data_IF_520337437331
#
_entry.id   IF_520337437331
#
_cell.length_a   1.000
_cell.length_b   1.000
_cell.length_c   1.000
_cell.angle_alpha   90.00
_cell.angle_beta   90.00
_cell.angle_gamma   90.00
#
_symmetry.space_group_name_H-M   'P 1'
#
loop_
_entity.id
_entity.type
_entity.pdbx_description
1 polymer ?
#
# COMPACT_ATOMS: atom_id res chain seq x y z
N UNK A 1 34.03 24.99 -6.34
CA UNK A 1 33.08 24.60 -4.95
C UNK A 1 32.04 25.43 -5.07
N UNK A 2 30.69 24.86 -5.76
CA UNK A 2 29.53 25.73 -5.88
C UNK A 2 29.04 26.03 -4.82
N UNK A 3 28.90 25.51 -4.01
CA UNK A 3 28.62 25.61 -1.90
C UNK A 3 29.27 26.54 -1.46
N UNK A 4 30.41 26.86 -1.06
CA UNK A 4 31.12 27.47 -0.45
C UNK A 4 31.25 26.28 0.74
N UNK A 5 30.78 25.72 0.91
CA UNK A 5 30.72 24.65 1.68
C UNK A 5 32.17 23.26 2.22
N UNK A 6 32.28 22.70 3.21
CA UNK A 6 33.21 21.64 3.93
C UNK A 6 32.76 20.63 3.40
N UNK A 7 33.26 19.74 2.83
CA UNK A 7 33.30 18.05 2.22
C UNK A 7 32.98 17.26 3.43
N UNK A 8 32.59 17.64 4.57
CA UNK A 8 31.89 17.21 5.56
C UNK A 8 30.45 17.27 5.42
N UNK A 9 30.28 18.63 6.10
CA UNK A 9 28.65 19.28 5.44
C UNK A 9 28.00 19.01 4.40
N UNK A 10 28.82 19.26 3.09
CA UNK A 10 27.64 18.49 1.78
C UNK A 10 28.00 16.69 2.00
N UNK A 11 28.57 16.10 2.42
CA UNK A 11 28.36 14.74 3.30
C UNK A 11 27.32 14.37 3.96
N UNK A 12 27.14 14.98 4.90
CA UNK A 12 26.38 15.07 5.80
C UNK A 12 24.71 15.27 5.21
N UNK A 13 24.91 16.64 4.58
CA UNK A 13 23.00 17.07 3.61
C UNK A 13 23.21 15.77 2.72
N UNK A 14 24.10 15.32 2.00
CA UNK A 14 23.61 14.25 1.24
C UNK A 14 23.35 13.08 1.56
N UNK A 15 23.75 12.31 2.87
CA UNK A 15 23.46 11.40 3.68
C UNK A 15 22.10 11.54 4.37
N UNK A 16 21.29 12.78 4.63
CA UNK A 16 19.77 13.41 4.97
C UNK A 16 18.99 13.12 4.10
N UNK A 17 19.60 13.84 2.59
CA UNK A 17 18.74 13.49 1.30
C UNK A 17 18.42 12.23 1.25
N UNK A 18 19.66 11.24 1.64
CA UNK A 18 19.19 9.91 1.09
C UNK A 18 18.70 9.25 2.14
N UNK A 19 18.54 9.42 3.21
CA UNK A 19 17.64 8.86 4.26
C UNK A 19 16.21 9.46 4.06
N UNK A 20 15.53 10.09 3.19
CA UNK A 20 14.53 10.93 2.62
C UNK A 20 14.45 10.29 1.73
N UNK A 21 15.44 9.26 0.83
CA UNK A 21 15.11 8.66 0.03
C UNK A 21 14.99 9.76 -1.42
N UNK A 22 15.11 10.80 -1.29
CA UNK A 22 15.12 12.16 -2.05
C UNK A 22 16.08 11.89 -3.01
N UNK A 23 17.65 11.04 -2.62
CA UNK A 23 18.50 10.86 -4.14
C UNK A 23 19.01 9.10 -3.32
N UNK A 24 19.18 8.78 -4.32
CA UNK A 24 20.37 7.32 -4.33
C UNK A 24 22.11 7.54 -4.48
N UNK A 25 22.95 7.34 -3.60
CA UNK A 25 24.33 7.23 -3.86
C UNK A 25 25.02 5.78 -4.51
N UNK A 26 25.15 5.59 -5.20
CA UNK A 26 25.76 4.55 -6.48
C UNK A 26 26.98 4.63 -5.81
N UNK A 27 27.49 3.34 -5.46
CA UNK A 27 29.19 3.34 -5.11
C UNK A 27 30.06 3.20 -6.46
N UNK A 28 30.62 4.70 -6.15
CA UNK A 28 31.65 4.30 -7.81
C UNK A 28 30.97 5.53 -8.71
N UNK A 29 29.47 5.59 -8.61
CA UNK A 29 28.80 6.18 -9.99
C UNK A 29 28.59 7.60 -9.69
N UNK A 30 28.10 8.32 -8.57
CA UNK A 30 28.08 9.83 -8.24
C UNK A 30 26.60 9.40 -7.29
N UNK A 31 25.82 10.76 -7.24
CA UNK A 31 24.12 10.66 -6.50
C UNK A 31 23.19 10.78 -7.71
N UNK A 32 22.00 10.31 -7.15
CA UNK A 32 21.47 10.05 -8.61
C UNK A 32 19.81 10.88 -7.31
N UNK A 33 18.87 11.98 -8.57
CA UNK A 33 17.50 12.26 -7.69
C UNK A 33 17.03 11.24 -7.98
N UNK A 34 15.76 10.47 -6.59
CA UNK A 34 15.47 9.58 -6.55
C UNK A 34 13.66 10.41 -6.70
N UNK A 35 12.64 10.03 -6.82
CA UNK A 35 11.06 10.00 -6.74
C UNK A 35 11.11 9.54 -5.17
N UNK A 36 10.75 9.86 -4.14
CA UNK A 36 10.11 9.12 -3.21
C UNK A 36 9.25 8.50 -2.97
N UNK A 37 9.68 7.32 -3.00
CA UNK A 37 8.37 6.08 -1.93
C UNK A 37 7.31 6.13 -0.99
N UNK A 38 6.32 5.76 -1.56
CA UNK A 38 5.07 6.04 0.02
C UNK A 38 5.64 4.76 0.64
N UNK A 39 6.94 4.43 1.10
CA UNK A 39 7.29 3.93 1.86
C UNK A 39 8.06 4.41 3.62
N UNK A 40 8.30 6.01 2.79
CA UNK A 40 8.49 6.34 3.81
C UNK A 40 6.96 7.12 4.46
N UNK A 41 6.34 7.24 3.80
CA UNK A 41 4.89 7.97 4.81
C UNK A 41 4.57 6.89 5.18
N UNK A 42 4.65 5.73 5.06
CA UNK A 42 4.01 4.45 5.53
C UNK A 42 4.61 4.20 7.28
N UNK A 43 6.41 4.01 6.77
CA UNK A 43 6.70 3.91 7.87
C UNK A 43 6.74 5.40 9.07
N UNK A 44 6.45 6.22 8.31
CA UNK A 44 6.12 7.46 9.48
C UNK A 44 4.67 7.09 9.81
N UNK A 45 4.16 6.40 9.53
CA UNK A 45 2.52 6.45 9.81
C UNK A 45 2.58 5.43 10.85
N UNK A 46 3.29 4.48 10.27
CA UNK A 46 3.47 3.07 11.77
C UNK A 46 3.54 4.14 12.62
N UNK A 47 4.47 4.76 12.46
CA UNK A 47 5.23 5.06 14.17
C UNK A 47 4.20 6.32 15.00
N UNK A 48 3.70 6.93 13.87
CA UNK A 48 1.87 7.79 14.57
C UNK A 48 1.23 6.98 15.33
N UNK A 49 0.99 5.37 14.50
CA UNK A 49 -0.69 5.27 15.14
C UNK A 49 0.29 4.03 16.01
N UNK A 50 1.55 3.85 16.59
CA UNK A 50 2.07 3.25 17.39
C UNK A 50 2.30 3.97 18.77
N UNK A 51 2.15 5.72 18.66
CA UNK A 51 2.29 6.91 19.83
C UNK A 51 1.43 7.10 20.13
N UNK A 52 0.06 7.37 19.09
CA UNK A 52 -1.34 7.49 19.49
C UNK A 52 -2.33 7.22 19.78
N UNK A 53 -1.87 5.59 20.47
CA UNK A 53 -3.01 4.51 20.78
C UNK A 53 -4.34 4.57 20.02
N UNK A 54 -4.25 4.72 18.32
CA UNK A 54 -4.77 4.76 17.51
C UNK A 54 -5.65 3.38 17.68
N UNK A 55 -7.09 3.03 17.01
CA UNK A 55 -7.67 1.95 17.19
C UNK A 55 -7.44 0.89 16.16
N UNK A 56 -7.80 -0.18 15.87
CA UNK A 56 -8.21 -0.83 14.43
C UNK A 56 -8.96 -0.36 14.00
N UNK A 57 -10.40 0.28 14.70
CA UNK A 57 -11.70 0.75 14.27
C UNK A 57 -11.14 2.47 13.40
N UNK A 58 -10.51 2.73 14.23
CA UNK A 58 -10.12 4.06 13.81
C UNK A 58 -9.47 4.02 12.38
N UNK A 59 -8.72 3.23 12.07
CA UNK A 59 -7.72 3.05 10.95
C UNK A 59 -8.95 2.57 9.70
N UNK A 60 -9.74 1.56 10.40
CA UNK A 60 -10.85 0.99 9.29
C UNK A 60 -11.50 2.13 8.43
N UNK A 61 -12.34 2.80 9.27
CA UNK A 61 -13.05 3.92 9.32
C UNK A 61 -12.66 4.73 8.55
N UNK A 62 -11.27 5.47 8.54
CA UNK A 62 -10.31 6.26 7.45
C UNK A 62 -10.16 5.70 6.29
N UNK A 63 -9.68 4.06 6.47
CA UNK A 63 -9.69 3.12 4.78
C UNK A 63 -11.32 3.04 4.49
N UNK A 64 -11.96 3.06 4.65
CA UNK A 64 -13.63 2.79 4.08
C UNK A 64 -13.95 4.07 3.24
N UNK A 65 -13.74 5.12 3.86
CA UNK A 65 -13.73 6.70 3.02
C UNK A 65 -13.30 6.75 2.40
N UNK A 66 -11.71 6.45 2.20
CA UNK A 66 -10.96 6.24 1.18
C UNK A 66 -10.87 5.82 0.20
N UNK A 67 -11.38 3.99 0.64
CA UNK A 67 -11.20 3.25 -0.27
C UNK A 67 -12.90 3.48 -1.46
N UNK A 68 -13.85 3.29 -0.84
CA UNK A 68 -15.32 4.08 -1.77
C UNK A 68 -15.00 5.33 -2.65
N UNK A 69 -14.27 6.29 -1.68
CA UNK A 69 -13.99 8.08 -2.67
C UNK A 69 -13.04 7.08 -3.93
N UNK A 70 -12.13 6.01 -3.79
CA UNK A 70 -10.99 5.97 -4.88
C UNK A 70 -11.67 4.76 -5.93
N UNK A 71 -12.83 3.96 -5.56
CA UNK A 71 -13.79 3.27 -6.10
C UNK A 71 -14.72 4.28 -7.50
N UNK A 72 -14.87 4.83 -6.82
CA UNK A 72 -15.99 5.84 -7.85
C UNK A 72 -15.24 6.36 -8.28
N UNK A 73 -13.89 7.07 -8.38
CA UNK A 73 -12.99 7.89 -9.67
C UNK A 73 -12.29 6.49 -10.45
N UNK A 74 -12.09 5.14 -9.78
CA UNK A 74 -11.64 4.05 -10.40
C UNK A 74 -12.95 3.67 -11.35
N UNK A 75 -14.06 3.68 -11.02
CA UNK A 75 -15.17 3.64 -11.89
C UNK A 75 -15.35 4.59 -13.52
N UNK A 76 -15.00 5.49 -12.95
CA UNK A 76 -15.15 6.52 -14.43
C UNK A 76 -13.55 6.67 -15.01
N UNK A 77 -12.79 6.49 -14.55
CA UNK A 77 -11.56 6.98 -15.29
C UNK A 77 -10.58 5.23 -15.68
N UNK A 78 -11.13 4.20 -15.30
CA UNK A 78 -10.15 2.80 -15.38
C UNK A 78 -10.57 2.54 -17.16
N UNK A 79 -8.99 1.82 -17.84
CA UNK A 79 -9.22 1.34 -18.55
C UNK A 79 -9.40 -0.57 -19.07
N UNK A 80 -9.65 -0.75 -19.85
CA UNK A 80 -9.77 -2.03 -19.99
C UNK A 80 -8.76 -3.01 -19.77
N UNK A 81 -7.43 -2.56 -19.95
CA UNK A 81 -5.94 -2.93 -19.45
C UNK A 81 -6.10 -3.05 -17.66
N UNK A 82 -6.58 -2.49 -16.88
CA UNK A 82 -7.21 -1.76 -15.77
C UNK A 82 -8.14 -3.29 -15.11
N UNK A 83 -8.96 -3.40 -15.71
CA UNK A 83 -10.17 -4.38 -15.59
C UNK A 83 -9.41 -5.62 -15.62
N UNK A 84 -8.39 -5.81 -16.73
CA UNK A 84 -7.66 -7.16 -17.35
C UNK A 84 -6.71 -7.62 -16.05
N UNK A 85 -6.33 -6.47 -15.37
CA UNK A 85 -5.23 -6.64 -14.14
C UNK A 85 -6.35 -7.03 -13.23
N UNK A 86 -7.37 -6.42 -13.05
CA UNK A 86 -8.24 -6.64 -11.68
C UNK A 86 -8.79 -8.27 -11.82
N UNK A 87 -9.26 -8.42 -12.74
CA UNK A 87 -9.57 -9.79 -13.39
C UNK A 87 -8.53 -11.02 -12.93
N UNK A 88 -7.21 -10.81 -13.50
CA UNK A 88 -6.20 -11.83 -13.27
C UNK A 88 -6.00 -12.12 -11.79
N UNK A 89 -6.27 -10.88 -10.95
CA UNK A 89 -5.61 -10.65 -9.84
C UNK A 89 -7.42 -11.77 -8.62
N UNK A 90 -8.25 -11.36 -9.06
CA UNK A 90 -8.95 -12.26 -8.26
C UNK A 90 -8.89 -13.76 -8.58
N UNK A 91 -8.74 -14.16 -10.05
CA UNK A 91 -8.72 -15.26 -10.48
C UNK A 91 -7.90 -16.09 -9.42
N UNK A 92 -5.93 -15.09 -9.47
CA UNK A 92 -5.15 -15.58 -8.13
C UNK A 92 -5.66 -16.02 -7.15
N UNK A 93 -6.97 -14.78 -6.40
CA UNK A 93 -7.26 -15.06 -5.06
C UNK A 93 -8.27 -16.33 -5.15
N UNK A 94 -8.80 -16.86 -5.92
CA UNK A 94 -9.61 -17.87 -5.97
C UNK A 94 -8.66 -18.78 -5.71
N UNK A 95 -7.55 -18.86 -6.47
CA UNK A 95 -6.44 -20.18 -6.48
C UNK A 95 -5.88 -20.35 -5.10
N UNK A 96 -5.45 -19.46 -4.31
CA UNK A 96 -5.20 -19.19 -3.42
C UNK A 96 -5.42 -19.41 -1.60
N UNK A 97 -6.50 -20.21 -1.73
CA UNK A 97 -7.27 -20.94 -1.14
C UNK A 97 -7.03 -21.31 0.61
N UNK A 98 -5.57 -21.62 1.25
CA UNK A 98 -4.92 -22.51 1.75
C UNK A 98 -3.55 -21.56 2.43
N UNK A 99 -3.23 -20.33 1.38
CA UNK A 99 -2.60 -19.51 1.81
C UNK A 99 -2.67 -18.36 2.23
N UNK A 100 -2.52 -18.20 3.60
CA UNK A 100 -3.13 -16.63 4.35
C UNK A 100 -2.57 -15.85 3.92
N UNK A 101 -1.02 -15.55 3.96
CA UNK A 101 -0.22 -14.69 3.49
C UNK A 101 0.38 -14.33 2.16
N UNK A 102 -0.27 -15.00 1.48
CA UNK A 102 -0.40 -15.03 -0.18
C UNK A 102 -1.58 -14.37 -0.70
N UNK A 103 -2.99 -14.73 0.22
CA UNK A 103 -4.30 -14.29 -0.06
C UNK A 103 -4.41 -12.79 0.49
N UNK A 104 -3.81 -12.34 1.49
CA UNK A 104 -3.46 -11.01 2.50
C UNK A 104 -2.79 -10.16 1.61
N UNK A 105 -1.61 -10.82 0.58
CA UNK A 105 -0.99 -9.89 -0.41
C UNK A 105 -1.97 -9.81 -1.43
N UNK A 106 -2.42 -10.39 -2.25
CA UNK A 106 -3.16 -10.42 -3.03
C UNK A 106 -4.29 -9.23 -2.94
N UNK A 107 -5.51 -9.77 -2.09
CA UNK A 107 -6.02 -8.62 -1.40
C UNK A 107 -5.25 -6.75 -1.11
N UNK A 108 -4.48 -7.03 -0.75
CA UNK A 108 -3.60 -5.56 -0.42
C UNK A 108 -3.47 -4.89 -2.40
N UNK A 109 -3.07 -6.29 -3.20
CA UNK A 109 -2.80 -5.63 -4.48
C UNK A 109 -3.83 -5.34 -5.23
N UNK A 110 -4.69 -6.10 -4.90
CA UNK A 110 -6.13 -5.66 -5.42
C UNK A 110 -6.73 -4.28 -5.56
N UNK A 111 -6.97 -3.89 -3.95
CA UNK A 111 -7.23 -2.41 -3.67
C UNK A 111 -6.04 -1.22 -4.15
N UNK A 112 -4.67 -1.64 -4.00
CA UNK A 112 -3.59 -0.70 -4.71
C UNK A 112 -4.06 -0.62 -6.21
N UNK A 113 -4.32 -1.55 -6.95
CA UNK A 113 -4.51 -1.53 -8.21
C UNK A 113 -6.25 -0.91 -8.51
N UNK A 114 -6.83 -0.83 -7.42
CA UNK A 114 -8.07 0.31 -7.68
C UNK A 114 -7.53 1.54 -7.75
N UNK A 115 -6.85 1.86 -7.14
CA UNK A 115 -6.53 2.91 -6.55
C UNK A 115 -5.38 3.81 -7.90
N UNK A 116 -4.29 3.07 -8.58
CA UNK A 116 -3.62 3.09 -9.46
C UNK A 116 -5.23 3.31 -10.59
N UNK A 117 -5.97 2.42 -10.65
CA UNK A 117 -7.21 2.92 -11.69
C UNK A 117 -7.94 4.11 -12.09
N UNK A 118 -8.19 4.83 -10.68
CA UNK A 118 -8.28 6.05 -10.40
C UNK A 118 -7.76 6.83 -11.00
N UNK A 119 -6.04 6.67 -11.48
CA UNK A 119 -6.09 8.05 -11.90
C UNK A 119 -5.34 9.61 -11.31
N UNK A 120 -5.20 9.02 -9.88
CA UNK A 120 -5.08 9.79 -9.23
C UNK A 120 -3.90 9.63 -7.93
N UNK A 121 -2.61 9.55 -8.20
CA UNK A 121 -1.29 9.40 -7.22
C UNK A 121 -1.35 9.40 -6.09
N UNK A 122 -2.44 10.59 -5.70
CA UNK A 122 -2.27 10.57 -3.98
C UNK A 122 -3.47 9.94 -3.34
N UNK A 123 -4.33 8.91 -4.06
CA UNK A 123 -5.16 8.56 -3.44
C UNK A 123 -4.27 6.86 -3.24
N UNK A 124 -3.92 6.53 -4.79
CA UNK A 124 -2.59 5.70 -4.27
C UNK A 124 -1.72 5.49 -3.21
N UNK A 125 -0.57 6.38 -3.15
CA UNK A 125 0.31 6.59 -1.70
C UNK A 125 -1.24 6.58 -0.56
N UNK A 126 -1.80 7.08 -0.50
CA UNK A 126 -2.88 7.11 0.41
C UNK A 126 -3.35 5.87 1.14
N UNK A 127 -3.91 4.97 -0.33
CA UNK A 127 -4.10 4.00 0.26
C UNK A 127 -3.16 2.47 0.45
N UNK A 128 -2.02 2.83 0.08
CA UNK A 128 -0.76 1.86 0.25
C UNK A 128 -0.54 2.68 1.57
N UNK A 129 -0.33 3.69 1.89
CA UNK A 129 -0.20 4.60 3.88
C UNK A 129 -0.74 3.46 4.65
N UNK A 130 -2.44 3.71 4.09
CA UNK A 130 -2.84 2.76 5.12
C UNK A 130 -3.11 1.61 5.45
N UNK A 131 -2.97 0.67 4.52
CA UNK A 131 -3.11 -0.30 4.39
C UNK A 131 -2.08 -1.28 4.79
N UNK A 132 -0.77 -0.68 4.42
CA UNK A 132 0.46 -1.80 4.93
C UNK A 132 0.38 -1.76 6.83
N UNK A 133 0.17 -0.57 7.56
CA UNK A 133 0.28 -0.67 8.84
C UNK A 133 -0.95 -1.85 9.39
N UNK A 134 -1.78 -2.04 9.04
CA UNK A 134 -3.01 -3.41 9.19
C UNK A 134 -2.39 -4.29 8.98
N UNK A 135 -2.11 -5.02 7.76
CA UNK A 135 -1.83 -6.43 7.50
C UNK A 135 -1.00 -7.16 7.96
N UNK A 136 -0.68 -6.93 9.63
CA UNK A 136 -0.06 -7.71 10.39
C UNK A 136 -1.46 -8.01 11.39
N UNK A 137 -2.22 -7.45 11.59
CA UNK A 137 -3.12 -7.15 12.40
C UNK A 137 -4.10 -7.76 12.14
N UNK A 138 -4.81 -7.66 10.52
CA UNK A 138 -5.60 -8.27 9.98
C UNK A 138 -4.97 -10.09 10.02
N UNK A 139 -3.94 -10.34 9.53
CA UNK A 139 -3.33 -11.52 9.24
C UNK A 139 -3.45 -12.25 10.95
N UNK A 140 -3.32 -11.52 11.65
CA UNK A 140 -3.30 -12.51 13.40
C UNK A 140 -4.65 -12.47 13.46
N UNK A 141 -5.74 -11.32 12.88
CA UNK A 141 -7.35 -11.86 13.43
C UNK A 141 -7.84 -12.83 12.63
N UNK A 142 -6.94 -12.93 11.33
CA UNK A 142 -7.29 -14.14 10.62
C UNK A 142 -7.08 -15.53 11.11
N UNK A 143 -5.92 -15.64 11.62
CA UNK A 143 -5.32 -16.53 12.42
C UNK A 143 -6.07 -17.25 13.34
N UNK A 144 -6.12 -16.04 14.15
CA UNK A 144 -7.05 -16.72 15.52
C UNK A 144 -8.86 -17.30 15.05
N UNK A 145 -9.36 -17.29 14.32
CA UNK A 145 -10.70 -17.52 13.62
C UNK A 145 -10.58 -18.90 13.51
N UNK A 146 -9.21 -19.71 13.40
CA UNK A 146 -9.52 -20.89 12.95
C UNK A 146 -9.84 -21.30 11.57
N UNK A 147 -9.33 -22.43 10.49
CA UNK A 147 -9.21 -22.46 9.00
C UNK A 147 -10.79 -22.62 8.99
N UNK A 148 -12.09 -22.93 8.65
CA UNK A 148 -13.34 -23.06 8.49
C UNK A 148 -13.56 -21.71 8.64
N UNK A 149 -13.51 -20.97 9.18
CA UNK A 149 -14.29 -19.42 9.22
C UNK A 149 -12.98 -18.54 8.73
N UNK A 150 -11.49 -19.06 8.57
CA UNK A 150 -10.98 -18.13 7.25
C UNK A 150 -11.57 -18.17 6.12
N UNK A 151 -11.96 -19.66 5.90
CA UNK A 151 -12.19 -19.77 4.02
C UNK A 151 -13.26 -19.06 3.70
N UNK A 152 -14.71 -19.00 5.03
CA UNK A 152 -15.77 -18.58 4.93
C UNK A 152 -15.29 -17.22 4.59
N UNK A 153 -14.64 -16.08 5.14
CA UNK A 153 -14.57 -14.78 5.15
C UNK A 153 -13.68 -14.72 3.87
N UNK A 154 -12.86 -15.07 3.44
CA UNK A 154 -11.56 -15.41 2.36
C UNK A 154 -12.86 -15.28 1.28
N UNK A 155 -13.93 -16.35 1.02
CA UNK A 155 -15.09 -16.71 -0.07
C UNK A 155 -16.31 -15.10 0.26
N UNK A 156 -16.46 -14.28 0.53
CA UNK A 156 -16.92 -13.35 0.80
C UNK A 156 -16.45 -11.96 0.26
N UNK A 157 -14.45 -12.04 1.27
CA UNK A 157 -14.00 -10.99 0.46
C UNK A 157 -13.60 -10.97 -1.27
N UNK A 158 -13.46 -12.33 -1.81
CA UNK A 158 -13.38 -12.44 -3.25
C UNK A 158 -14.88 -12.20 -3.69
N UNK A 159 -15.96 -12.52 -3.34
CA UNK A 159 -17.12 -12.15 -3.77
C UNK A 159 -17.65 -10.11 -3.68
N UNK A 160 -17.22 -9.47 -2.43
CA UNK A 160 -17.23 -8.68 -2.85
C UNK A 160 -15.91 -7.93 -3.62
N UNK A 161 -14.90 -8.20 -3.82
CA UNK A 161 -14.23 -7.77 -5.14
C UNK A 161 -14.67 -7.89 -6.60
N UNK A 162 -15.01 -9.09 -6.54
CA UNK A 162 -16.15 -9.48 -8.08
C UNK A 162 -17.10 -8.44 -8.11
N UNK A 163 -17.70 -7.81 -7.16
CA UNK A 163 -19.04 -6.95 -6.94
C UNK A 163 -18.24 -5.45 -7.62
N UNK A 164 -17.18 -5.36 -7.27
CA UNK A 164 -16.81 -3.97 -7.18
C UNK A 164 -16.16 -3.96 -8.99
N UNK A 165 -16.31 -5.02 -9.59
CA UNK A 165 -15.79 -5.31 -10.77
C UNK A 165 -17.02 -4.89 -11.83
N UNK A 166 -18.18 -5.12 -11.65
CA UNK A 166 -19.64 -5.00 -12.34
C UNK A 166 -19.76 -3.49 -12.41
#
# INVERSE_FOLDING_TARGET
>A
KMFARSRPTVREALRVLEMKGLISVTGGGGTVICRPESSQLEETLKIMLAMHDITPEEIYDARNMLELTTIRFAASKRTQEDIGELKELIEREKACVDNIELFTSLDRDFHELIAKASKNSIFEILVRALRNPMQNTIAHSIMRMGPDNYKKEQDILIQCHMEILQ
#
